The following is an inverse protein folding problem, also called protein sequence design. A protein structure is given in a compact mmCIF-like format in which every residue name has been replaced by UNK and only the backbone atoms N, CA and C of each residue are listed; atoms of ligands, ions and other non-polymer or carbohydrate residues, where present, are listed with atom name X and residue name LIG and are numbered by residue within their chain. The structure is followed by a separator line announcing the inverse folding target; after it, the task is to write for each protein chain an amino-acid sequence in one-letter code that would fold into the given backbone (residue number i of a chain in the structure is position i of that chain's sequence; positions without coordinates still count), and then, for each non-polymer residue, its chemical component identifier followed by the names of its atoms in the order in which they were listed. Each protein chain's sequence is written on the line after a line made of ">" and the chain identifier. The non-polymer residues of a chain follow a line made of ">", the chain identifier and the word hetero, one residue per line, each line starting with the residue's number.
data_IF_605790100477
#
_entry.id   IF_605790100477
#
_cell.length_a   1.000
_cell.length_b   1.000
_cell.length_c   1.000
_cell.angle_alpha   90.00
_cell.angle_beta   90.00
_cell.angle_gamma   90.00
#
_symmetry.space_group_name_H-M   'P 1'
#
loop_
_entity.id
_entity.type
_entity.pdbx_description
1 polymer ?
2 non-polymer ?
3 water ?
#
# COMPACT_ATOMS: atom_id res chain seq x y z
N UNK A 9 -26.47 2.33 18.24
CA UNK A 9 -26.81 1.23 17.32
C UNK A 9 -25.57 0.49 16.84
N UNK A 10 -25.56 -0.83 17.04
CA UNK A 10 -24.48 -1.72 16.65
C UNK A 10 -24.35 -1.81 15.12
N UNK A 11 -23.13 -1.62 14.62
CA UNK A 11 -22.84 -1.75 13.20
C UNK A 11 -22.80 -3.23 12.85
N UNK A 12 -23.20 -3.59 11.62
CA UNK A 12 -23.23 -4.98 11.14
C UNK A 12 -21.84 -5.63 11.22
N UNK A 13 -20.78 -4.83 11.00
CA UNK A 13 -19.38 -5.27 11.06
C UNK A 13 -18.81 -5.21 12.51
N UNK A 14 -19.58 -4.69 13.49
CA UNK A 14 -19.11 -4.60 14.88
C UNK A 14 -19.31 -5.95 15.58
N UNK A 15 -18.27 -6.44 16.27
CA UNK A 15 -18.29 -7.74 16.95
C UNK A 15 -17.79 -7.62 18.39
N UNK A 16 -18.15 -8.54 19.31
CA UNK A 16 -17.56 -8.47 20.66
C UNK A 16 -16.08 -8.85 20.62
N UNK A 17 -15.25 -8.22 21.47
CA UNK A 17 -13.81 -8.49 21.56
C UNK A 17 -13.57 -9.95 21.97
N UNK A 18 -14.49 -10.50 22.77
CA UNK A 18 -14.54 -11.85 23.33
C UNK A 18 -14.62 -12.93 22.24
N UNK A 19 -15.26 -12.61 21.10
CA UNK A 19 -15.39 -13.54 19.96
C UNK A 19 -14.04 -13.75 19.24
N UNK A 20 -12.99 -13.00 19.64
CA UNK A 20 -11.65 -13.10 19.07
C UNK A 20 -10.63 -13.68 20.04
N UNK A 21 -9.74 -14.51 19.50
CA UNK A 21 -8.59 -15.11 20.19
C UNK A 21 -7.32 -14.55 19.56
N UNK A 22 -6.49 -13.82 20.31
CA UNK A 22 -5.23 -13.29 19.78
C UNK A 22 -4.16 -14.33 20.07
N UNK A 23 -3.89 -15.20 19.08
CA UNK A 23 -2.99 -16.36 19.18
C UNK A 23 -1.50 -16.06 18.99
N UNK A 24 -1.09 -15.44 17.86
CA UNK A 24 0.33 -15.16 17.56
C UNK A 24 0.53 -13.70 17.11
N UNK A 25 1.40 -12.95 17.82
CA UNK A 25 1.77 -11.57 17.44
C UNK A 25 2.71 -11.66 16.24
N UNK A 26 2.35 -11.01 15.13
CA UNK A 26 3.08 -11.06 13.86
C UNK A 26 4.03 -9.88 13.65
N UNK A 27 3.75 -8.79 14.34
CA UNK A 27 4.53 -7.57 14.22
C UNK A 27 4.11 -6.47 15.16
N UNK A 28 4.99 -5.48 15.31
CA UNK A 28 4.81 -4.32 16.17
C UNK A 28 4.99 -3.07 15.32
N UNK A 29 4.05 -2.14 15.46
CA UNK A 29 4.07 -0.87 14.76
C UNK A 29 4.13 0.29 15.72
N UNK A 30 3.96 1.51 15.19
CA UNK A 30 4.00 2.74 15.96
C UNK A 30 2.72 2.93 16.78
N UNK A 31 1.56 2.74 16.14
CA UNK A 31 0.24 2.97 16.73
C UNK A 31 -0.41 1.70 17.30
N UNK A 32 0.21 0.54 17.10
CA UNK A 32 -0.31 -0.71 17.62
C UNK A 32 0.39 -1.96 17.14
N UNK A 33 -0.33 -3.11 17.22
CA UNK A 33 0.19 -4.42 16.86
C UNK A 33 -0.68 -5.10 15.80
N UNK A 34 -0.15 -6.19 15.22
CA UNK A 34 -0.81 -7.04 14.24
C UNK A 34 -0.71 -8.47 14.77
N UNK A 35 -1.86 -9.14 14.90
CA UNK A 35 -1.94 -10.49 15.42
C UNK A 35 -2.58 -11.44 14.43
N UNK A 36 -2.23 -12.72 14.55
CA UNK A 36 -2.85 -13.84 13.85
C UNK A 36 -3.75 -14.46 14.89
N UNK A 37 -5.03 -14.60 14.57
CA UNK A 37 -5.98 -15.17 15.52
C UNK A 37 -7.15 -15.90 14.89
N UNK A 38 -8.18 -16.16 15.69
CA UNK A 38 -9.39 -16.86 15.28
C UNK A 38 -10.62 -16.05 15.67
N UNK A 39 -11.59 -15.99 14.74
CA UNK A 39 -12.87 -15.31 14.93
C UNK A 39 -13.99 -16.36 14.91
N UNK A 40 -14.83 -16.34 15.96
CA UNK A 40 -15.97 -17.26 16.20
C UNK A 40 -15.55 -18.75 16.19
N UNK A 41 -14.29 -19.02 16.54
CA UNK A 41 -13.68 -20.35 16.60
C UNK A 41 -13.81 -21.22 15.36
N UNK A 42 -13.64 -20.61 14.17
CA UNK A 42 -13.77 -21.33 12.88
C UNK A 42 -12.97 -20.65 11.73
N UNK A 43 -12.77 -19.33 11.81
CA UNK A 43 -12.10 -18.55 10.76
C UNK A 43 -10.72 -18.04 11.18
N UNK A 44 -9.66 -18.33 10.40
CA UNK A 44 -8.33 -17.79 10.66
C UNK A 44 -8.35 -16.33 10.21
N UNK A 45 -7.98 -15.42 11.11
CA UNK A 45 -8.04 -13.98 10.83
C UNK A 45 -6.75 -13.26 11.22
N UNK A 46 -6.59 -12.05 10.68
CA UNK A 46 -5.54 -11.11 11.05
C UNK A 46 -6.21 -9.99 11.83
N UNK A 47 -5.58 -9.54 12.92
CA UNK A 47 -6.17 -8.49 13.77
C UNK A 47 -5.17 -7.36 13.98
N UNK A 48 -5.54 -6.16 13.49
CA UNK A 48 -4.75 -4.95 13.69
C UNK A 48 -5.30 -4.27 14.93
N UNK A 49 -4.47 -4.17 15.97
CA UNK A 49 -4.84 -3.55 17.24
C UNK A 49 -4.33 -2.09 17.25
N UNK A 50 -5.13 -1.16 17.79
CA UNK A 50 -4.72 0.24 17.85
C UNK A 50 -4.74 0.73 19.28
N UNK A 51 -3.61 1.35 19.72
CA UNK A 51 -3.45 1.89 21.08
C UNK A 51 -4.54 2.93 21.38
N UNK A 52 -5.16 2.94 22.57
CA UNK A 52 -6.20 3.96 22.84
C UNK A 52 -5.63 5.38 22.71
N UNK A 53 -6.40 6.25 22.06
CA UNK A 53 -6.02 7.64 21.80
C UNK A 53 -5.42 7.90 20.42
N UNK A 54 -5.07 6.82 19.67
CA UNK A 54 -4.45 6.93 18.33
C UNK A 54 -5.50 7.13 17.22
N UNK A 55 -6.78 6.83 17.49
CA UNK A 55 -7.87 6.97 16.50
C UNK A 55 -9.23 7.13 17.17
N UNK A 56 -10.04 8.06 16.65
CA UNK A 56 -11.41 8.34 17.10
C UNK A 56 -12.33 7.17 16.70
N UNK A 57 -13.02 6.53 17.69
CA UNK A 57 -13.88 5.39 17.35
C UNK A 57 -15.05 5.76 16.43
N UNK A 58 -15.76 6.88 16.72
CA UNK A 58 -16.90 7.38 15.94
C UNK A 58 -16.50 7.70 14.49
N UNK A 59 -15.36 8.40 14.30
CA UNK A 59 -14.83 8.76 12.97
C UNK A 59 -14.47 7.50 12.17
N UNK A 60 -13.94 6.45 12.83
CA UNK A 60 -13.59 5.19 12.19
C UNK A 60 -14.82 4.44 11.71
N UNK A 61 -15.90 4.40 12.53
CA UNK A 61 -17.15 3.72 12.19
C UNK A 61 -17.79 4.34 10.95
N UNK A 62 -17.78 5.69 10.86
CA UNK A 62 -18.32 6.47 9.74
C UNK A 62 -17.55 6.18 8.46
N UNK A 63 -16.21 6.11 8.56
CA UNK A 63 -15.28 5.84 7.46
C UNK A 63 -15.41 4.38 7.02
N UNK A 64 -15.68 3.45 7.97
CA UNK A 64 -15.85 2.01 7.73
C UNK A 64 -17.11 1.72 6.87
N UNK A 65 -18.06 2.69 6.77
CA UNK A 65 -19.28 2.54 5.95
C UNK A 65 -18.93 2.53 4.47
N UNK A 66 -17.90 3.32 4.08
CA UNK A 66 -17.41 3.40 2.70
C UNK A 66 -16.65 2.12 2.34
N UNK A 67 -15.79 1.64 3.28
CA UNK A 67 -14.97 0.44 3.14
C UNK A 67 -15.81 -0.83 2.94
N UNK A 68 -17.04 -0.85 3.51
CA UNK A 68 -17.98 -1.97 3.41
C UNK A 68 -18.49 -2.14 1.98
N UNK A 69 -18.58 -1.03 1.22
CA UNK A 69 -19.02 -1.00 -0.17
C UNK A 69 -17.92 -1.47 -1.13
N UNK A 70 -16.64 -1.38 -0.71
CA UNK A 70 -15.46 -1.75 -1.51
C UNK A 70 -15.19 -3.26 -1.49
N UNK A 71 -15.51 -3.94 -2.59
CA UNK A 71 -15.24 -5.36 -2.71
C UNK A 71 -14.39 -5.60 -3.95
N UNK A 72 -13.13 -6.01 -3.77
CA UNK A 72 -12.19 -6.30 -4.87
C UNK A 72 -11.16 -7.33 -4.44
N UNK A 73 -10.77 -8.19 -5.40
CA UNK A 73 -9.81 -9.29 -5.22
C UNK A 73 -8.42 -8.78 -4.78
N UNK A 74 -8.04 -7.54 -5.15
CA UNK A 74 -6.72 -6.99 -4.80
C UNK A 74 -6.81 -6.01 -3.62
N UNK A 75 -7.94 -6.01 -2.89
CA UNK A 75 -8.14 -5.24 -1.67
C UNK A 75 -8.25 -6.23 -0.53
N UNK A 76 -7.64 -5.95 0.62
CA UNK A 76 -7.78 -6.85 1.76
C UNK A 76 -9.25 -6.76 2.23
N UNK A 77 -9.93 -7.90 2.34
CA UNK A 77 -11.32 -7.93 2.76
C UNK A 77 -11.44 -7.69 4.26
N UNK A 78 -12.19 -6.65 4.64
CA UNK A 78 -12.49 -6.33 6.03
C UNK A 78 -13.56 -7.32 6.50
N UNK A 79 -13.33 -7.99 7.63
CA UNK A 79 -14.27 -8.96 8.16
C UNK A 79 -15.11 -8.36 9.27
N UNK A 80 -14.43 -7.88 10.32
CA UNK A 80 -15.07 -7.35 11.51
C UNK A 80 -14.29 -6.17 12.09
N UNK A 81 -14.90 -5.53 13.10
CA UNK A 81 -14.38 -4.35 13.79
C UNK A 81 -14.77 -4.40 15.28
N UNK A 82 -13.85 -3.97 16.17
CA UNK A 82 -14.13 -3.77 17.60
C UNK A 82 -13.96 -2.26 17.79
N UNK A 83 -15.10 -1.56 17.97
CA UNK A 83 -15.19 -0.12 18.08
C UNK A 83 -14.68 0.45 19.43
N UNK A 84 -14.66 -0.40 20.47
CA UNK A 84 -14.21 0.01 21.80
C UNK A 84 -12.69 0.00 21.86
N UNK A 85 -12.08 1.02 22.51
CA UNK A 85 -10.63 1.14 22.67
C UNK A 85 -10.08 0.02 23.59
N UNK A 86 -9.00 -0.71 23.21
CA UNK A 86 -8.19 -0.59 21.98
C UNK A 86 -8.94 -1.13 20.76
N UNK A 87 -9.08 -0.30 19.72
CA UNK A 87 -9.77 -0.64 18.47
C UNK A 87 -9.08 -1.83 17.78
N UNK A 88 -9.87 -2.85 17.41
CA UNK A 88 -9.40 -4.05 16.71
C UNK A 88 -10.00 -4.09 15.31
N UNK A 89 -9.15 -4.19 14.29
CA UNK A 89 -9.60 -4.26 12.90
C UNK A 89 -9.27 -5.67 12.38
N UNK A 90 -10.32 -6.45 12.06
CA UNK A 90 -10.25 -7.85 11.63
C UNK A 90 -10.38 -7.99 10.11
N UNK A 91 -9.40 -8.70 9.49
CA UNK A 91 -9.41 -9.00 8.06
C UNK A 91 -9.01 -10.45 7.82
N UNK A 92 -8.98 -10.85 6.53
CA UNK A 92 -8.44 -12.13 6.08
C UNK A 92 -6.95 -12.18 6.43
N UNK A 93 -6.43 -13.36 6.80
CA UNK A 93 -5.02 -13.50 7.12
C UNK A 93 -4.27 -13.73 5.83
N UNK A 94 -3.17 -12.99 5.62
CA UNK A 94 -2.32 -13.12 4.43
C UNK A 94 -1.01 -13.82 4.81
N UNK A 95 -0.76 -14.97 4.16
CA UNK A 95 0.34 -15.90 4.35
C UNK A 95 1.75 -15.30 4.43
N UNK A 96 2.09 -14.28 3.62
CA UNK A 96 3.46 -13.78 3.61
C UNK A 96 3.62 -12.41 4.26
N UNK A 97 2.53 -11.83 4.76
CA UNK A 97 2.53 -10.53 5.42
C UNK A 97 2.77 -9.37 4.47
N UNK A 98 3.34 -8.29 5.01
CA UNK A 98 3.65 -7.05 4.33
C UNK A 98 4.58 -7.23 3.10
N UNK A 99 4.36 -6.43 2.05
CA UNK A 99 5.18 -6.44 0.83
C UNK A 99 6.59 -5.99 1.17
N UNK A 100 6.72 -4.99 2.07
CA UNK A 100 8.02 -4.50 2.52
C UNK A 100 8.79 -5.63 3.21
N UNK A 101 8.14 -6.38 4.12
CA UNK A 101 8.71 -7.54 4.82
C UNK A 101 9.20 -8.59 3.83
N UNK A 102 8.35 -8.92 2.85
CA UNK A 102 8.56 -9.88 1.79
C UNK A 102 9.76 -9.48 0.91
N UNK A 103 9.86 -8.18 0.55
CA UNK A 103 10.96 -7.64 -0.26
C UNK A 103 12.27 -7.61 0.50
N UNK A 104 12.22 -7.26 1.80
CA UNK A 104 13.38 -7.15 2.70
C UNK A 104 13.80 -8.49 3.28
N UNK A 105 13.00 -9.52 3.05
CA UNK A 105 13.29 -10.86 3.55
C UNK A 105 14.09 -11.70 2.59
N UNK A 106 14.11 -13.02 2.84
CA UNK A 106 14.81 -14.04 2.09
C UNK A 106 14.32 -14.12 0.62
N UNK A 107 13.04 -13.81 0.38
CA UNK A 107 12.41 -13.90 -0.94
C UNK A 107 12.83 -12.80 -1.89
N UNK A 108 13.09 -11.61 -1.37
CA UNK A 108 13.49 -10.44 -2.12
C UNK A 108 14.70 -10.60 -3.04
N UNK A 109 15.64 -11.50 -2.69
CA UNK A 109 16.83 -11.71 -3.54
C UNK A 109 16.49 -12.55 -4.78
N UNK A 110 15.39 -13.35 -4.72
CA UNK A 110 14.96 -14.22 -5.80
C UNK A 110 13.95 -13.55 -6.73
N UNK A 111 13.34 -12.45 -6.29
CA UNK A 111 12.38 -11.69 -7.09
C UNK A 111 13.10 -10.95 -8.21
N UNK A 112 12.63 -11.12 -9.45
CA UNK A 112 13.22 -10.45 -10.60
C UNK A 112 12.21 -9.43 -11.09
N UNK A 113 12.56 -8.65 -12.13
CA UNK A 113 11.67 -7.64 -12.67
C UNK A 113 10.28 -8.24 -13.07
N UNK A 114 10.16 -9.43 -13.73
CA UNK A 114 8.81 -9.94 -14.06
C UNK A 114 7.89 -10.12 -12.84
N UNK A 115 8.42 -10.60 -11.71
CA UNK A 115 7.65 -10.83 -10.49
C UNK A 115 7.26 -9.51 -9.84
N UNK A 116 8.18 -8.53 -9.85
CA UNK A 116 7.99 -7.21 -9.26
C UNK A 116 6.94 -6.39 -10.01
N UNK A 117 6.96 -6.42 -11.36
CA UNK A 117 6.00 -5.74 -12.24
C UNK A 117 4.61 -6.42 -12.08
N UNK A 118 4.57 -7.77 -11.96
CA UNK A 118 3.35 -8.53 -11.71
C UNK A 118 2.68 -8.07 -10.40
N UNK A 119 3.48 -7.88 -9.33
CA UNK A 119 2.98 -7.39 -8.04
C UNK A 119 2.47 -5.95 -8.16
N UNK A 120 3.21 -5.08 -8.90
CA UNK A 120 2.84 -3.68 -9.17
C UNK A 120 1.50 -3.60 -9.94
N UNK A 121 1.32 -4.48 -10.95
CA UNK A 121 0.10 -4.55 -11.77
C UNK A 121 -1.11 -4.94 -10.92
N UNK A 122 -0.91 -5.78 -9.90
CA UNK A 122 -1.95 -6.22 -8.96
C UNK A 122 -2.35 -5.08 -8.04
N UNK A 123 -1.36 -4.29 -7.56
CA UNK A 123 -1.59 -3.12 -6.71
C UNK A 123 -2.30 -2.02 -7.53
N UNK A 124 -1.91 -1.85 -8.81
CA UNK A 124 -2.53 -0.90 -9.72
C UNK A 124 -3.99 -1.29 -9.97
N UNK A 125 -4.27 -2.61 -10.02
CA UNK A 125 -5.61 -3.18 -10.20
C UNK A 125 -6.51 -2.83 -9.01
N UNK A 126 -6.01 -3.03 -7.78
CA UNK A 126 -6.74 -2.68 -6.56
C UNK A 126 -7.04 -1.19 -6.52
N UNK A 127 -6.03 -0.37 -6.84
CA UNK A 127 -6.13 1.09 -6.87
C UNK A 127 -7.01 1.62 -8.03
N UNK A 128 -7.08 0.89 -9.18
CA UNK A 128 -7.96 1.27 -10.31
C UNK A 128 -9.42 1.08 -9.91
N UNK A 129 -9.68 0.14 -8.98
CA UNK A 129 -11.03 -0.08 -8.46
C UNK A 129 -11.36 1.07 -7.50
N UNK A 130 -10.42 1.41 -6.59
CA UNK A 130 -10.50 2.55 -5.65
C UNK A 130 -10.80 3.85 -6.43
N UNK A 131 -10.07 4.05 -7.56
CA UNK A 131 -10.20 5.17 -8.51
C UNK A 131 -11.64 5.22 -9.07
N UNK A 132 -12.16 4.09 -9.60
CA UNK A 132 -13.52 3.98 -10.16
C UNK A 132 -14.58 4.22 -9.08
N UNK A 133 -14.32 3.76 -7.85
CA UNK A 133 -15.22 3.90 -6.69
C UNK A 133 -15.13 5.30 -6.06
N UNK A 134 -14.38 6.23 -6.70
CA UNK A 134 -14.17 7.63 -6.29
C UNK A 134 -13.67 7.74 -4.83
N UNK A 135 -12.73 6.85 -4.46
CA UNK A 135 -12.13 6.80 -3.13
C UNK A 135 -10.65 7.18 -3.22
N UNK A 136 -10.01 7.39 -2.06
CA UNK A 136 -8.60 7.75 -1.93
C UNK A 136 -7.98 6.85 -0.83
N UNK A 137 -6.76 6.33 -1.07
CA UNK A 137 -6.07 5.49 -0.09
C UNK A 137 -5.43 6.37 0.98
N UNK A 138 -4.55 7.32 0.57
CA UNK A 138 -3.80 8.31 1.40
C UNK A 138 -2.48 7.77 1.95
N UNK A 139 -2.27 6.44 1.99
CA UNK A 139 -1.01 5.90 2.49
C UNK A 139 -0.57 4.68 1.67
N UNK A 140 -0.57 4.84 0.34
CA UNK A 140 -0.15 3.79 -0.58
C UNK A 140 1.39 3.64 -0.54
N UNK A 141 1.87 2.54 0.08
CA UNK A 141 3.28 2.19 0.20
C UNK A 141 3.39 0.69 0.43
N UNK A 142 4.58 0.10 0.14
CA UNK A 142 4.85 -1.33 0.26
C UNK A 142 4.45 -1.88 1.62
N UNK A 143 4.73 -1.12 2.70
CA UNK A 143 4.40 -1.47 4.08
C UNK A 143 2.89 -1.75 4.27
N UNK A 144 2.04 -1.11 3.45
CA UNK A 144 0.58 -1.24 3.48
C UNK A 144 0.02 -2.18 2.40
N UNK A 145 0.89 -3.00 1.79
CA UNK A 145 0.48 -4.01 0.81
C UNK A 145 0.75 -5.38 1.46
N UNK A 146 -0.26 -6.25 1.43
CA UNK A 146 -0.16 -7.59 2.00
C UNK A 146 0.07 -8.62 0.91
N UNK A 147 0.91 -9.62 1.20
CA UNK A 147 1.26 -10.67 0.25
C UNK A 147 0.81 -12.03 0.81
N UNK A 148 0.31 -12.88 -0.08
CA UNK A 148 -0.08 -14.26 0.20
C UNK A 148 0.68 -15.21 -0.70
N UNK A 149 0.06 -16.35 -1.04
CA UNK A 149 0.68 -17.35 -1.93
C UNK A 149 0.57 -16.91 -3.39
N UNK A 150 1.42 -17.48 -4.28
CA UNK A 150 1.47 -17.22 -5.74
C UNK A 150 1.55 -15.70 -6.04
N UNK A 151 2.33 -14.97 -5.22
CA UNK A 151 2.58 -13.52 -5.27
C UNK A 151 1.29 -12.68 -5.26
N UNK A 152 0.23 -13.18 -4.58
CA UNK A 152 -1.04 -12.47 -4.48
C UNK A 152 -0.79 -11.26 -3.58
N UNK A 153 -1.04 -10.05 -4.12
CA UNK A 153 -0.88 -8.79 -3.43
C UNK A 153 -2.23 -8.16 -3.20
N UNK A 154 -2.45 -7.66 -1.98
CA UNK A 154 -3.69 -6.99 -1.60
C UNK A 154 -3.38 -5.69 -0.89
N UNK A 155 -4.06 -4.62 -1.33
CA UNK A 155 -3.97 -3.27 -0.79
C UNK A 155 -4.70 -3.27 0.57
N UNK A 156 -4.02 -2.73 1.61
CA UNK A 156 -4.54 -2.67 2.98
C UNK A 156 -4.49 -1.24 3.52
N UNK A 157 -5.20 -1.00 4.65
CA UNK A 157 -5.25 0.28 5.38
C UNK A 157 -5.75 1.44 4.51
N UNK A 158 -6.69 1.17 3.58
CA UNK A 158 -7.25 2.21 2.71
C UNK A 158 -8.09 3.19 3.55
N UNK A 159 -7.77 4.48 3.41
CA UNK A 159 -8.44 5.60 4.07
C UNK A 159 -8.28 5.72 5.57
N UNK A 160 -7.30 5.00 6.17
CA UNK A 160 -7.05 5.00 7.62
C UNK A 160 -6.02 6.04 8.05
N UNK A 161 -5.17 6.52 7.11
CA UNK A 161 -4.12 7.51 7.37
C UNK A 161 -4.71 8.82 7.92
N UNK A 162 -5.85 9.25 7.37
CA UNK A 162 -6.59 10.46 7.74
C UNK A 162 -7.13 10.41 9.17
N UNK A 163 -7.19 9.20 9.77
CA UNK A 163 -7.76 8.95 11.10
C UNK A 163 -6.72 8.37 12.06
N UNK A 176 5.46 10.64 12.23
CA UNK A 176 5.58 9.43 11.42
C UNK A 176 4.95 9.60 10.04
N UNK A 177 4.48 10.84 9.71
CA UNK A 177 3.86 11.17 8.41
C UNK A 177 4.80 10.71 7.28
N UNK A 178 4.33 9.89 6.31
CA UNK A 178 5.25 9.37 5.28
C UNK A 178 5.50 10.40 4.18
N UNK A 179 6.36 11.40 4.48
CA UNK A 179 6.72 12.49 3.57
C UNK A 179 7.28 11.93 2.24
N UNK A 180 8.15 10.89 2.33
CA UNK A 180 8.84 10.28 1.19
C UNK A 180 7.90 9.67 0.15
N UNK A 181 6.70 9.25 0.58
CA UNK A 181 5.67 8.63 -0.28
C UNK A 181 4.54 9.62 -0.68
N UNK A 182 4.40 10.76 0.01
CA UNK A 182 3.30 11.70 -0.22
C UNK A 182 3.63 12.73 -1.32
N UNK A 183 2.63 12.99 -2.17
CA UNK A 183 2.70 13.99 -3.23
C UNK A 183 2.85 15.40 -2.62
N UNK A 184 3.63 16.31 -3.25
CA UNK A 184 3.83 17.66 -2.68
C UNK A 184 2.55 18.39 -2.32
N UNK A 185 1.52 18.38 -3.20
CA UNK A 185 0.25 19.07 -2.96
C UNK A 185 -0.49 18.49 -1.75
N UNK A 186 -0.31 17.19 -1.48
CA UNK A 186 -0.96 16.54 -0.32
C UNK A 186 -0.17 16.78 0.97
N UNK A 187 1.20 16.72 0.90
CA UNK A 187 2.07 16.91 2.06
C UNK A 187 2.09 18.35 2.53
N UNK A 188 2.06 19.31 1.59
CA UNK A 188 2.13 20.73 1.91
C UNK A 188 0.75 21.42 2.04
N UNK A 189 -0.26 21.00 1.26
CA UNK A 189 -1.56 21.70 1.28
C UNK A 189 -2.76 20.80 1.60
N UNK A 190 -2.53 19.53 1.90
CA UNK A 190 -3.60 18.59 2.24
C UNK A 190 -4.53 18.23 1.09
N UNK A 191 -4.05 18.39 -0.15
CA UNK A 191 -4.83 18.05 -1.35
C UNK A 191 -4.62 16.56 -1.64
N UNK A 192 -5.39 15.73 -0.93
CA UNK A 192 -5.35 14.27 -1.06
C UNK A 192 -6.40 13.83 -2.07
N UNK A 193 -5.93 13.33 -3.22
CA UNK A 193 -6.79 12.83 -4.29
C UNK A 193 -6.26 11.47 -4.75
N UNK A 194 -6.89 10.89 -5.78
CA UNK A 194 -6.44 9.64 -6.38
C UNK A 194 -5.10 9.93 -7.11
N UNK A 195 -4.87 11.20 -7.50
CA UNK A 195 -3.65 11.65 -8.17
C UNK A 195 -2.46 11.71 -7.20
N UNK A 196 -2.72 11.97 -5.89
CA UNK A 196 -1.66 11.93 -4.89
C UNK A 196 -1.29 10.47 -4.60
N UNK A 197 -2.29 9.53 -4.76
CA UNK A 197 -2.07 8.09 -4.63
C UNK A 197 -1.21 7.58 -5.78
N UNK A 198 -1.38 8.17 -6.99
CA UNK A 198 -0.59 7.85 -8.18
C UNK A 198 0.87 8.19 -7.91
N UNK A 199 1.15 9.36 -7.27
CA UNK A 199 2.50 9.78 -6.89
C UNK A 199 3.12 8.71 -5.98
N UNK A 200 2.36 8.30 -4.92
CA UNK A 200 2.72 7.28 -3.95
C UNK A 200 3.00 5.93 -4.60
N UNK A 201 2.25 5.60 -5.68
CA UNK A 201 2.43 4.35 -6.43
C UNK A 201 3.78 4.38 -7.16
N UNK A 202 4.14 5.54 -7.71
CA UNK A 202 5.42 5.75 -8.38
C UNK A 202 6.57 5.52 -7.42
N UNK A 203 6.37 5.91 -6.14
CA UNK A 203 7.32 5.70 -5.03
C UNK A 203 7.32 4.20 -4.70
N UNK A 204 6.13 3.56 -4.66
CA UNK A 204 6.00 2.11 -4.42
C UNK A 204 6.77 1.30 -5.47
N UNK A 205 6.78 1.75 -6.75
CA UNK A 205 7.51 1.11 -7.86
C UNK A 205 9.02 1.11 -7.59
N UNK A 206 9.49 2.17 -6.93
CA UNK A 206 10.87 2.40 -6.50
C UNK A 206 11.21 1.32 -5.41
N UNK A 207 10.27 1.05 -4.49
CA UNK A 207 10.44 0.04 -3.43
C UNK A 207 10.53 -1.38 -4.02
N UNK A 208 9.77 -1.65 -5.10
CA UNK A 208 9.81 -2.95 -5.77
C UNK A 208 11.12 -3.14 -6.52
N UNK A 209 11.49 -2.19 -7.40
CA UNK A 209 12.70 -2.28 -8.24
C UNK A 209 14.01 -2.24 -7.41
N UNK A 210 14.00 -1.65 -6.19
CA UNK A 210 15.19 -1.62 -5.31
C UNK A 210 15.08 -2.75 -4.25
N UNK A 211 14.00 -3.55 -4.31
CA UNK A 211 13.67 -4.68 -3.44
C UNK A 211 13.60 -4.28 -1.94
N UNK A 212 12.74 -3.31 -1.65
CA UNK A 212 12.43 -2.86 -0.30
C UNK A 212 13.22 -1.71 0.28
N UNK A 213 14.07 -1.05 -0.54
CA UNK A 213 14.84 0.10 -0.05
C UNK A 213 13.93 1.28 0.22
N UNK A 214 14.33 2.11 1.21
CA UNK A 214 13.60 3.32 1.59
C UNK A 214 13.79 4.34 0.45
N UNK A 215 12.70 5.02 0.00
CA UNK A 215 12.86 6.01 -1.08
C UNK A 215 13.81 7.13 -0.68
N UNK A 216 14.46 7.75 -1.70
CA UNK A 216 15.44 8.83 -1.49
C UNK A 216 16.44 8.39 -0.40
N UNK A 217 17.18 7.25 -0.58
CA UNK A 217 18.09 6.79 0.49
C UNK A 217 19.17 7.80 0.85
N UNK A 218 19.39 7.97 2.15
CA UNK A 218 20.37 8.91 2.69
C UNK A 218 19.85 10.31 2.93
N UNK A 219 18.62 10.61 2.46
CA UNK A 219 17.99 11.92 2.59
C UNK A 219 16.97 11.94 3.73
N UNK A 220 17.04 12.96 4.59
CA UNK A 220 16.08 13.17 5.68
C UNK A 220 14.80 13.76 5.09
N UNK A 221 13.67 13.67 5.83
CA UNK A 221 12.36 14.17 5.37
C UNK A 221 12.40 15.61 4.86
N UNK A 222 13.16 16.49 5.54
CA UNK A 222 13.31 17.90 5.20
C UNK A 222 14.05 18.08 3.87
N UNK A 223 15.08 17.26 3.63
CA UNK A 223 15.85 17.33 2.38
C UNK A 223 14.96 16.87 1.21
N UNK A 224 14.13 15.83 1.43
CA UNK A 224 13.21 15.28 0.42
C UNK A 224 12.20 16.35 -0.01
N UNK A 225 11.49 16.95 0.97
CA UNK A 225 10.48 17.99 0.74
C UNK A 225 11.07 19.22 0.05
N UNK A 226 12.30 19.62 0.44
CA UNK A 226 13.01 20.75 -0.16
C UNK A 226 13.48 20.46 -1.59
N UNK A 227 13.97 19.23 -1.87
CA UNK A 227 14.49 18.82 -3.18
C UNK A 227 13.38 18.51 -4.18
N UNK A 228 12.35 17.74 -3.77
CA UNK A 228 11.20 17.38 -4.62
C UNK A 228 10.45 18.66 -5.05
N UNK A 229 10.34 19.65 -4.13
CA UNK A 229 9.73 20.94 -4.39
C UNK A 229 10.51 21.69 -5.48
N UNK A 230 11.86 21.54 -5.49
CA UNK A 230 12.76 22.16 -6.48
C UNK A 230 12.79 21.40 -7.82
N UNK A 231 12.10 20.26 -7.89
CA UNK A 231 12.02 19.46 -9.10
C UNK A 231 12.81 18.15 -9.08
N UNK A 232 13.42 17.82 -7.92
CA UNK A 232 14.19 16.58 -7.80
C UNK A 232 13.28 15.37 -7.78
N UNK A 233 13.72 14.32 -8.48
CA UNK A 233 13.06 13.02 -8.57
C UNK A 233 14.13 11.96 -8.41
N UNK A 234 13.79 10.80 -7.82
CA UNK A 234 14.75 9.71 -7.68
C UNK A 234 15.26 9.27 -9.06
N UNK A 235 16.55 8.90 -9.19
CA UNK A 235 17.04 8.50 -10.52
C UNK A 235 16.57 7.09 -10.86
N UNK A 236 16.88 6.62 -12.07
CA UNK A 236 16.53 5.27 -12.50
C UNK A 236 17.26 4.28 -11.59
N UNK A 237 16.55 3.43 -10.81
CA UNK A 237 17.26 2.50 -9.91
C UNK A 237 18.22 1.58 -10.65
N UNK A 238 19.36 1.12 -10.05
CA UNK A 238 20.30 0.24 -10.80
C UNK A 238 19.62 -0.94 -11.46
N UNK A 239 19.99 -1.17 -12.74
CA UNK A 239 19.53 -2.22 -13.67
C UNK A 239 17.98 -2.24 -13.86
N UNK A 240 17.30 -1.12 -13.57
CA UNK A 240 15.87 -0.95 -13.85
C UNK A 240 15.78 -0.34 -15.26
N UNK A 241 14.92 -0.81 -16.18
CA UNK A 241 14.88 -0.22 -17.52
C UNK A 241 14.32 1.20 -17.48
N UNK A 242 14.87 2.10 -18.32
CA UNK A 242 14.49 3.51 -18.42
C UNK A 242 12.97 3.69 -18.59
N UNK A 243 12.32 2.79 -19.37
CA UNK A 243 10.88 2.79 -19.65
C UNK A 243 10.06 2.68 -18.36
N UNK A 244 10.50 1.87 -17.37
CA UNK A 244 9.83 1.72 -16.08
C UNK A 244 10.10 2.94 -15.20
N UNK A 245 11.30 3.57 -15.34
CA UNK A 245 11.61 4.80 -14.61
C UNK A 245 10.78 5.96 -15.17
N UNK A 246 10.51 5.95 -16.50
CA UNK A 246 9.72 6.95 -17.20
C UNK A 246 8.28 6.95 -16.66
N UNK A 247 7.75 5.74 -16.38
CA UNK A 247 6.42 5.56 -15.78
C UNK A 247 6.42 6.15 -14.36
N UNK A 248 7.52 5.92 -13.59
CA UNK A 248 7.67 6.47 -12.24
C UNK A 248 7.62 8.01 -12.32
N UNK A 249 8.34 8.60 -13.30
CA UNK A 249 8.39 10.04 -13.53
C UNK A 249 7.03 10.59 -13.99
N UNK A 250 6.23 9.77 -14.67
CA UNK A 250 4.86 10.14 -15.08
C UNK A 250 4.00 10.26 -13.84
N UNK A 251 4.16 9.32 -12.87
CA UNK A 251 3.45 9.34 -11.58
C UNK A 251 3.90 10.54 -10.76
N UNK A 252 5.14 11.04 -10.99
CA UNK A 252 5.73 12.13 -10.23
C UNK A 252 5.66 13.49 -10.94
N UNK A 253 4.74 13.67 -11.89
CA UNK A 253 4.55 14.96 -12.55
C UNK A 253 4.06 15.98 -11.51
N UNK A 254 4.54 17.24 -11.62
CA UNK A 254 4.22 18.34 -10.69
C UNK A 254 2.72 18.63 -10.65
N UNK A 255 2.07 18.56 -11.81
CA UNK A 255 0.65 18.84 -11.96
C UNK A 255 -0.12 17.54 -11.74
N UNK A 256 -0.93 17.47 -10.65
CA UNK A 256 -1.66 16.22 -10.34
C UNK A 256 -2.51 15.69 -11.49
N UNK A 257 -3.20 16.59 -12.22
CA UNK A 257 -4.07 16.23 -13.35
C UNK A 257 -3.28 15.57 -14.51
N UNK A 258 -1.97 15.85 -14.65
CA UNK A 258 -1.12 15.30 -15.72
C UNK A 258 -0.64 13.87 -15.43
N UNK A 259 -0.79 13.42 -14.17
CA UNK A 259 -0.39 12.09 -13.72
C UNK A 259 -1.27 11.00 -14.36
N UNK A 260 -0.76 9.79 -14.68
CA UNK A 260 -1.63 8.77 -15.29
C UNK A 260 -2.64 8.20 -14.32
N UNK A 261 -3.69 7.57 -14.86
CA UNK A 261 -4.72 6.93 -14.04
C UNK A 261 -4.16 5.59 -13.59
N UNK A 262 -4.78 4.98 -12.56
CA UNK A 262 -4.38 3.64 -12.12
C UNK A 262 -4.77 2.61 -13.18
N UNK A 263 -5.89 2.89 -13.88
CA UNK A 263 -6.40 2.09 -15.00
C UNK A 263 -5.30 1.98 -16.06
N UNK A 264 -4.66 3.12 -16.39
CA UNK A 264 -3.55 3.16 -17.35
C UNK A 264 -2.36 2.37 -16.82
N UNK A 265 -1.99 2.62 -15.54
CA UNK A 265 -0.85 2.00 -14.86
C UNK A 265 -0.96 0.46 -14.85
N UNK A 266 -2.15 -0.08 -14.50
CA UNK A 266 -2.44 -1.50 -14.49
C UNK A 266 -2.19 -2.14 -15.85
N UNK A 267 -2.78 -1.53 -16.90
CA UNK A 267 -2.66 -1.97 -18.28
C UNK A 267 -1.20 -1.96 -18.76
N UNK A 268 -0.47 -0.86 -18.47
CA UNK A 268 0.92 -0.67 -18.86
C UNK A 268 1.81 -1.73 -18.21
N UNK A 269 1.57 -2.02 -16.91
CA UNK A 269 2.34 -2.99 -16.16
C UNK A 269 1.98 -4.44 -16.55
N UNK A 270 0.69 -4.73 -16.84
CA UNK A 270 0.24 -6.05 -17.29
C UNK A 270 0.87 -6.45 -18.63
N UNK A 271 1.02 -5.47 -19.53
CA UNK A 271 1.53 -5.66 -20.88
C UNK A 271 3.02 -5.37 -21.02
N UNK A 272 3.69 -4.87 -19.94
CA UNK A 272 5.08 -4.42 -19.91
C UNK A 272 6.08 -5.23 -20.77
N UNK A 273 6.16 -6.57 -20.56
CA UNK A 273 7.17 -7.41 -21.22
C UNK A 273 6.86 -7.77 -22.68
N UNK A 274 5.70 -7.35 -23.20
CA UNK A 274 5.36 -7.61 -24.58
C UNK A 274 5.39 -6.31 -25.38
N UNK A 275 4.63 -5.31 -24.95
CA UNK A 275 4.46 -4.04 -25.67
C UNK A 275 5.48 -2.95 -25.33
N UNK A 276 6.19 -3.05 -24.18
CA UNK A 276 7.12 -2.00 -23.78
C UNK A 276 8.58 -2.49 -23.74
N UNK A 277 8.87 -3.50 -22.92
CA UNK A 277 10.23 -4.00 -22.74
C UNK A 277 10.38 -5.50 -23.15
N UNK A 278 10.17 -5.90 -24.44
CA UNK A 278 10.40 -7.31 -24.79
C UNK A 278 11.89 -7.68 -24.84
N UNK A 279 12.81 -6.69 -24.97
CA UNK A 279 14.26 -6.91 -25.00
C UNK A 279 14.84 -7.15 -23.59
N UNK A 280 13.96 -7.16 -22.55
CA UNK A 280 14.34 -7.40 -21.17
C UNK A 280 15.09 -8.73 -21.01
N UNK A 281 16.16 -8.72 -20.22
CA UNK A 281 16.94 -9.90 -19.87
C UNK A 281 17.44 -9.76 -18.43
N UNK A 282 17.50 -10.85 -17.63
CA UNK A 282 17.92 -10.70 -16.22
C UNK A 282 19.33 -10.15 -16.03
N UNK A 283 19.51 -9.37 -14.97
CA UNK A 283 20.79 -8.78 -14.59
C UNK A 283 21.32 -9.42 -13.33
N UNK A 284 21.94 -8.61 -12.45
CA UNK A 284 22.45 -9.06 -11.17
C UNK A 284 21.29 -9.35 -10.21
N UNK A 285 20.39 -8.37 -10.01
CA UNK A 285 19.25 -8.48 -9.09
C UNK A 285 17.91 -8.28 -9.79
N UNK A 286 17.88 -7.64 -10.96
CA UNK A 286 16.60 -7.45 -11.66
C UNK A 286 16.60 -8.21 -12.98
#
# INVERSE_FOLDING_TARGET
>A
GHMQTQGLAKDAWEIPRESLRLEVKLGQGCFGEVWMGTWNGTTRVAIKTLKPGTMSPEAFLQEAQVMKKLRHEKLVQLYAVVSEEPIYIVTEYMSKGSLLDFLKGEMGKYLRLPQLVDMAAQIASGMAYVERMNYVHRDLRAANILVGENLVCKVADFGLARLIEDNEYTARQGAKFPIKWTAPEAALYGRFTIKSDVWSFGILLTELTTKGRVPYPGMVNREVLDQVERGYRMPCPPECPESLHDLMCQCWRKDPEERPTFEYLQAFLEDYFTSTEPQYQPGENL
#
